data_IF_542466611105
#
_entry.id   IF_542466611105
#
_cell.length_a   1.000
_cell.length_b   1.000
_cell.length_c   1.000
_cell.angle_alpha   90.00
_cell.angle_beta   90.00
_cell.angle_gamma   90.00
#
_symmetry.space_group_name_H-M   'P 1'
#
loop_
_entity.id
_entity.type
_entity.pdbx_description
1 polymer ?
#
# COMPACT_ATOMS: atom_id res chain seq x y z
N UNK A 1 -26.88 11.21 -1.87
CA UNK A 1 -25.75 12.37 -2.42
C UNK A 1 -24.51 11.33 -2.82
N UNK A 2 -24.46 11.80 -4.30
CA UNK A 2 -23.12 10.52 -4.28
C UNK A 2 -22.09 11.31 -3.83
N UNK A 3 -20.35 10.51 -3.38
CA UNK A 3 -19.30 10.61 -2.87
C UNK A 3 -18.67 11.67 -3.75
N UNK A 4 -17.81 12.68 -3.23
CA UNK A 4 -16.80 13.62 -4.34
C UNK A 4 -16.23 12.67 -4.70
N UNK A 5 -15.31 11.53 -4.29
CA UNK A 5 -14.80 10.25 -4.79
C UNK A 5 -15.27 8.82 -4.75
N UNK A 6 -15.81 8.65 -5.91
CA UNK A 6 -17.00 7.38 -5.23
C UNK A 6 -15.76 6.06 -5.72
N UNK A 7 -14.72 6.23 -5.81
CA UNK A 7 -13.70 5.03 -6.62
C UNK A 7 -12.86 5.18 -5.22
N UNK A 8 -12.87 5.94 -4.37
CA UNK A 8 -11.80 6.05 -3.44
C UNK A 8 -11.67 5.02 -2.43
N UNK A 9 -12.49 4.11 -2.45
CA UNK A 9 -12.72 2.86 -1.32
C UNK A 9 -12.26 2.02 -2.09
N UNK A 10 -12.09 1.57 -3.77
CA UNK A 10 -11.59 0.39 -4.49
C UNK A 10 -10.03 1.03 -4.14
N UNK A 11 -9.51 2.14 -4.28
CA UNK A 11 -8.19 2.77 -4.50
C UNK A 11 -7.11 1.79 -2.72
N UNK A 12 -8.03 2.85 -1.58
CA UNK A 12 -7.62 1.83 -0.32
C UNK A 12 -7.85 0.65 -0.64
N UNK A 13 -8.37 -0.31 -0.87
CA UNK A 13 -8.55 -1.91 -0.82
C UNK A 13 -7.34 -1.97 -1.94
N UNK A 14 -7.10 -1.32 -2.79
CA UNK A 14 -6.19 -2.10 -3.96
C UNK A 14 -4.75 -2.11 -2.90
N UNK A 15 -4.73 -0.94 -2.47
CA UNK A 15 -2.77 -0.42 -1.87
C UNK A 15 -2.76 -1.23 -0.88
N UNK A 16 -4.13 -1.41 -0.17
CA UNK A 16 -4.17 -2.50 1.43
C UNK A 16 -4.04 -4.07 0.61
N UNK A 17 -4.64 -4.61 0.01
CA UNK A 17 -3.95 -5.77 -0.45
C UNK A 17 -2.60 -5.77 -1.20
N UNK A 18 -2.36 -4.96 -1.89
CA UNK A 18 -0.64 -4.60 -2.66
C UNK A 18 -0.07 -4.66 -1.28
N UNK A 19 0.02 -3.73 -0.15
CA UNK A 19 0.81 -3.85 1.09
C UNK A 19 0.84 -5.48 1.93
N UNK A 20 -0.18 -5.83 1.74
CA UNK A 20 -1.15 -7.49 2.72
C UNK A 20 -1.25 -7.14 3.79
N UNK A 21 -1.72 -5.70 3.82
CA UNK A 21 -3.00 -5.72 5.03
C UNK A 21 -4.07 -6.74 4.77
N UNK A 22 -4.58 -7.46 6.02
CA UNK A 22 -5.68 -7.88 6.15
C UNK A 22 -6.62 -6.34 6.49
N UNK A 23 -8.21 -6.72 6.17
CA UNK A 23 -8.73 -5.01 6.97
C UNK A 23 -8.69 -4.99 8.20
N UNK A 24 -8.78 -5.87 9.16
CA UNK A 24 -8.24 -6.07 10.74
C UNK A 24 -6.78 -5.39 11.06
N UNK A 25 -6.38 -5.47 10.32
CA UNK A 25 -4.64 -4.97 10.15
C UNK A 25 -4.73 -3.59 10.12
N UNK A 26 -5.30 -3.45 8.59
CA UNK A 26 -4.94 -2.30 8.30
C UNK A 26 -5.56 -0.64 9.19
N UNK A 27 -6.91 -1.63 9.68
CA UNK A 27 -7.82 -0.50 10.50
C UNK A 27 -7.34 -1.01 12.13
N UNK A 28 -6.13 -1.73 12.25
CA UNK A 28 -5.62 -1.17 13.32
C UNK A 28 -4.28 0.00 13.93
N UNK A 29 -3.93 -0.82 12.46
CA UNK A 29 -2.56 0.47 12.29
C UNK A 29 -3.45 1.85 12.17
N UNK A 30 -4.34 2.33 11.88
CA UNK A 30 -5.25 3.62 12.24
C UNK A 30 -6.05 4.01 13.20
N UNK A 31 -6.14 3.23 14.11
CA UNK A 31 -7.11 2.98 15.11
C UNK A 31 -8.65 3.20 14.52
N UNK A 32 -9.04 2.42 13.77
CA UNK A 32 -10.68 2.57 13.50
C UNK A 32 -10.89 1.38 13.19
N UNK A 33 -12.30 0.91 13.69
CA UNK A 33 -12.64 -0.52 13.43
C UNK A 33 -12.54 -0.94 12.14
N UNK A 34 -12.70 -2.15 12.06
CA UNK A 34 -12.50 -3.01 10.93
C UNK A 34 -13.80 -2.80 9.93
N UNK A 35 -15.19 -2.89 10.75
CA UNK A 35 -16.48 -2.71 10.27
C UNK A 35 -16.01 -1.09 8.98
N UNK A 36 -16.15 0.13 9.86
CA UNK A 36 -16.08 1.08 9.28
C UNK A 36 -14.43 1.00 7.84
N UNK A 37 -13.57 0.42 8.36
CA UNK A 37 -12.85 0.31 6.99
C UNK A 37 -13.76 -0.58 5.97
N UNK A 38 -14.27 -1.40 5.92
CA UNK A 38 -14.70 -2.00 5.07
C UNK A 38 -15.97 -1.23 4.47
N UNK A 39 -16.77 -0.71 5.33
CA UNK A 39 -17.62 0.67 4.71
C UNK A 39 -17.56 1.20 3.62
N UNK A 40 -15.90 2.10 4.41
CA UNK A 40 -15.36 2.42 3.17
C UNK A 40 -14.42 2.22 1.82
N UNK A 41 -14.35 0.81 2.00
CA UNK A 41 -13.72 0.29 0.74
C UNK A 41 -14.67 -0.24 -0.27
N UNK A 42 -16.12 -0.42 0.11
CA UNK A 42 -17.04 -0.79 -0.74
C UNK A 42 -18.25 0.43 -1.20
N UNK A 43 -17.52 1.68 -0.82
CA UNK A 43 -17.96 2.97 -1.29
C UNK A 43 -18.99 3.73 -0.82
N UNK A 44 -19.41 3.12 0.37
CA UNK A 44 -20.43 3.27 1.61
C UNK A 44 -20.59 4.65 1.99
N UNK A 45 -19.19 4.84 2.17
CA UNK A 45 -18.80 6.05 3.02
C UNK A 45 -17.30 6.54 2.66
N UNK A 46 -17.18 7.93 2.69
CA UNK A 46 -15.83 8.60 2.31
C UNK A 46 -15.07 7.92 3.51
N UNK A 47 -14.19 8.21 3.43
CA UNK A 47 -13.00 8.33 4.83
C UNK A 47 -12.61 9.65 4.85
N UNK A 48 -12.64 10.43 6.21
CA UNK A 48 -12.37 11.68 7.02
C UNK A 48 -10.98 12.09 6.41
N UNK A 49 -10.89 13.39 6.16
CA UNK A 49 -9.49 13.81 5.46
C UNK A 49 -8.21 12.94 6.76
N UNK A 50 -9.15 13.23 8.30
CA UNK A 50 -7.66 12.37 8.68
C UNK A 50 -8.00 11.60 8.93
N UNK A 51 -8.44 10.38 8.20
CA UNK A 51 -8.48 9.40 8.37
C UNK A 51 -7.48 8.75 6.84
N UNK A 52 -7.93 9.75 5.39
CA UNK A 52 -7.03 9.74 4.62
C UNK A 52 -5.79 9.76 4.55
N UNK A 53 -5.40 11.00 5.72
CA UNK A 53 -3.97 11.03 6.02
C UNK A 53 -3.48 9.90 6.53
N UNK A 54 -3.89 9.11 7.34
CA UNK A 54 -3.44 8.11 8.32
C UNK A 54 -3.41 6.95 7.54
N UNK A 55 -4.63 6.58 6.37
CA UNK A 55 -4.30 5.58 5.71
C UNK A 55 -2.55 6.02 4.76
N UNK A 56 -2.73 7.27 4.14
CA UNK A 56 -1.82 7.84 2.73
C UNK A 56 -0.42 7.27 4.02
N UNK A 57 -0.73 7.43 4.90
CA UNK A 57 0.92 6.85 6.06
C UNK A 57 0.96 5.49 5.87
N UNK A 58 -0.16 4.99 6.23
CA UNK A 58 -0.06 3.66 6.25
C UNK A 58 0.70 2.65 5.25
N UNK A 59 -0.42 2.91 4.16
CA UNK A 59 -0.11 2.89 2.74
C UNK A 59 1.07 3.14 2.25
N UNK A 60 1.43 4.10 2.15
CA UNK A 60 3.03 4.76 1.90
C UNK A 60 2.88 5.20 0.34
N UNK A 61 1.44 5.51 0.66
CA UNK A 61 0.92 6.39 -0.89
C UNK A 61 0.74 8.05 -0.51
N UNK A 62 0.53 8.27 -1.36
CA UNK A 62 0.46 10.04 -1.73
C UNK A 62 -1.49 10.08 -1.44
N UNK A 63 -1.61 11.10 -0.67
CA UNK A 63 -3.29 11.18 -0.30
C UNK A 63 -3.90 11.22 -1.97
N UNK A 64 -3.85 11.47 -2.94
CA UNK A 64 -4.29 12.06 -4.43
C UNK A 64 -4.54 10.29 -4.74
N UNK A 65 -3.40 9.50 -4.85
CA UNK A 65 -4.16 8.14 -5.20
C UNK A 65 -4.58 7.14 -4.53
N UNK A 66 -5.25 7.27 -3.25
CA UNK A 66 -6.66 7.13 -2.22
C UNK A 66 -7.71 7.77 -2.86
N UNK A 67 -7.27 8.85 -3.93
CA UNK A 67 -8.71 9.52 -4.38
C UNK A 67 -9.56 8.73 -5.36
N UNK A 68 -8.77 8.60 -6.68
CA UNK A 68 -9.46 8.02 -7.69
C UNK A 68 -8.09 7.38 -8.09
N UNK A 69 -8.78 5.92 -8.91
CA UNK A 69 -7.79 5.28 -9.73
C UNK A 69 -7.13 5.71 -10.79
N UNK A 70 -7.27 6.57 -11.45
CA UNK A 70 -6.88 7.12 -12.49
C UNK A 70 -5.85 8.34 -12.14
N UNK A 71 -5.78 8.61 -11.06
CA UNK A 71 -4.74 9.30 -10.31
C UNK A 71 -3.56 8.22 -10.00
N UNK A 72 -3.69 7.31 -10.05
CA UNK A 72 -2.40 5.84 -9.90
C UNK A 72 -1.40 6.27 -10.74
N UNK A 73 -0.31 6.58 -10.08
CA UNK A 73 0.87 6.61 -11.10
C UNK A 73 1.27 5.27 -11.19
N UNK A 74 1.65 4.47 -12.33
CA UNK A 74 2.13 3.37 -13.13
C UNK A 74 3.30 3.10 -12.54
N UNK A 75 4.12 1.81 -12.90
CA UNK A 75 5.73 2.03 -12.74
C UNK A 75 6.83 1.59 -11.77
N UNK A 76 7.34 1.67 -12.24
CA UNK A 76 8.61 0.68 -11.36
C UNK A 76 8.59 2.24 -10.21
N UNK A 77 8.16 3.63 -10.20
CA UNK A 77 8.35 3.97 -8.75
C UNK A 77 7.48 3.81 -7.39
N UNK A 78 6.25 3.01 -8.06
CA UNK A 78 5.13 2.59 -7.26
C UNK A 78 5.64 1.42 -6.71
N UNK A 79 6.10 0.42 -7.19
CA UNK A 79 7.31 -0.42 -6.59
C UNK A 79 7.65 -0.16 -5.86
N UNK A 80 8.91 0.94 -5.74
CA UNK A 80 9.96 1.26 -5.03
C UNK A 80 9.39 1.44 -4.05
N UNK A 81 8.30 2.79 -3.95
CA UNK A 81 7.32 2.88 -2.30
C UNK A 81 7.19 1.40 -1.43
N UNK A 82 6.52 0.55 -2.59
CA UNK A 82 5.92 -0.43 -1.42
C UNK A 82 6.99 -1.35 -1.36
N UNK A 83 8.16 -1.58 -1.87
CA UNK A 83 9.34 -2.38 -1.34
C UNK A 83 9.70 -1.30 0.39
N UNK A 84 9.77 -0.09 -0.27
CA UNK A 84 10.53 0.44 0.90
C UNK A 84 9.52 0.58 1.84
N UNK A 85 8.35 0.46 1.83
CA UNK A 85 7.38 0.69 3.07
C UNK A 85 7.28 -0.62 3.81
N UNK A 86 7.69 -1.83 2.89
CA UNK A 86 7.47 -3.00 3.24
C UNK A 86 8.97 -3.38 4.17
N UNK A 87 10.09 -2.91 4.02
CA UNK A 87 11.26 -2.62 4.80
C UNK A 87 11.24 -2.22 5.85
N UNK A 88 10.58 -0.80 6.19
CA UNK A 88 10.49 -0.10 6.74
C UNK A 88 9.69 -0.54 8.22
N UNK A 89 8.98 -1.77 7.66
CA UNK A 89 7.79 -1.84 8.91
C UNK A 89 8.73 -3.67 9.54
N UNK A 90 9.80 -3.57 9.17
CA UNK A 90 10.35 -4.60 9.59
C UNK A 90 11.21 -4.10 11.13
N UNK A 91 11.67 -5.02 11.96
CA UNK A 91 12.54 -4.76 13.16
C UNK A 91 13.86 -4.99 12.35
N UNK A 92 14.91 -4.83 13.53
CA UNK A 92 16.20 -5.21 13.06
C UNK A 92 16.58 -6.63 12.63
N UNK A 93 16.01 -7.87 13.34
CA UNK A 93 16.55 -8.94 13.18
C UNK A 93 15.58 -9.74 12.23
N UNK A 94 14.43 -9.03 11.48
CA UNK A 94 13.81 -8.97 10.31
C UNK A 94 14.68 -8.60 8.99
N UNK A 95 15.29 -7.19 9.22
CA UNK A 95 15.67 -6.45 7.82
C UNK A 95 17.04 -7.44 8.11
N UNK A 96 17.78 -8.01 8.65
CA UNK A 96 19.03 -8.81 8.59
C UNK A 96 18.69 -10.08 7.86
N UNK A 97 17.59 -10.57 7.68
CA UNK A 97 17.35 -11.76 7.41
C UNK A 97 16.58 -11.54 5.86
N UNK A 98 16.07 -10.20 5.72
CA UNK A 98 15.82 -9.58 4.80
C UNK A 98 16.95 -9.18 3.63
N UNK A 99 17.75 -8.63 4.29
CA UNK A 99 19.08 -8.24 3.52
C UNK A 99 20.03 -9.24 2.84
N UNK A 100 19.78 -10.51 3.78
CA UNK A 100 20.34 -11.71 3.28
C UNK A 100 19.47 -12.45 2.04
N UNK A 101 18.19 -12.34 2.29
CA UNK A 101 17.52 -12.88 0.85
C UNK A 101 17.79 -11.83 -0.14
N UNK A 102 17.49 -10.91 0.00
CA UNK A 102 17.74 -9.92 -1.14
C UNK A 102 19.22 -9.87 -1.48
N UNK A 103 20.36 -9.74 -1.10
CA UNK A 103 21.21 -10.14 -1.61
C UNK A 103 21.73 -11.53 -1.98
N UNK A 104 20.95 -12.87 -2.25
CA UNK A 104 20.93 -13.38 -3.51
C UNK A 104 20.14 -13.39 -3.92
N UNK A 105 19.06 -12.82 -3.98
CA UNK A 105 18.01 -12.82 -5.63
C UNK A 105 18.65 -11.98 -6.38
N UNK A 106 18.94 -10.43 -6.21
CA UNK A 106 19.49 -9.65 -6.90
C UNK A 106 20.42 -9.69 -7.92
N UNK A 107 21.88 -10.40 -7.51
CA UNK A 107 22.35 -11.10 -9.06
C UNK A 107 21.48 -11.76 -9.55
N UNK A 108 20.62 -12.68 -9.40
CA UNK A 108 19.68 -13.64 -10.22
C UNK A 108 19.04 -12.57 -11.21
N UNK A 109 18.19 -11.53 -10.42
CA UNK A 109 17.17 -10.71 -11.19
C UNK A 109 18.19 -9.85 -12.30
N UNK A 110 19.44 -9.72 -11.87
CA UNK A 110 20.49 -9.10 -12.95
C UNK A 110 20.79 -9.64 -13.89
N UNK A 111 20.79 -10.84 -13.95
CA UNK A 111 21.18 -11.85 -14.61
C UNK A 111 20.30 -12.18 -15.65
N UNK A 112 18.78 -12.37 -15.13
CA UNK A 112 18.02 -12.61 -16.09
C UNK A 112 17.64 -11.33 -16.89
N UNK A 113 17.70 -10.49 -16.22
CA UNK A 113 17.62 -8.75 -17.32
C UNK A 113 18.55 -8.98 -18.31
N UNK A 114 19.70 -9.25 -17.53
CA UNK A 114 20.91 -9.27 -19.10
C UNK A 114 20.93 -10.37 -20.29
N UNK A 115 19.97 -11.39 -19.71
CA UNK A 115 20.05 -12.35 -20.94
C UNK A 115 18.57 -12.12 -21.80
N UNK A 116 17.82 -11.22 -21.43
CA UNK A 116 16.53 -10.76 -22.50
C UNK A 116 17.42 -10.12 -23.13
N UNK A 117 18.43 -9.12 -23.30
CA UNK A 117 18.26 -8.42 -24.38
C UNK A 117 18.62 -9.41 -25.53
#
# INVERSE_FOLDING_TARGET
>A
MPLPFPRSGECIRYYRELRGFTQEELADKINISSSYLGYIERGRQMASIANLYKLSLALAVPIEELLDPSLRKEETGSLRTVLTSQINNLDEEECKIAYEIISRIVPMIRQQSLSKK
#
